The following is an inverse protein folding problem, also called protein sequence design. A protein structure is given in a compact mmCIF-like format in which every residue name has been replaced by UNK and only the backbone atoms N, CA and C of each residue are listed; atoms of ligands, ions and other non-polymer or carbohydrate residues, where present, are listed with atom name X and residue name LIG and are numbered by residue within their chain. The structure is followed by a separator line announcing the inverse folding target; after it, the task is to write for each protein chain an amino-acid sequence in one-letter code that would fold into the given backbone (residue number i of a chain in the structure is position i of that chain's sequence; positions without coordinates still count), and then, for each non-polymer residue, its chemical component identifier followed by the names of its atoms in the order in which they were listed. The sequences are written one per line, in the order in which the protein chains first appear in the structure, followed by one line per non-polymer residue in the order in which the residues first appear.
data_IF_562924170714
#
_entry.id   IF_562924170714
#
_cell.length_a   1.000
_cell.length_b   1.000
_cell.length_c   1.000
_cell.angle_alpha   90.00
_cell.angle_beta   90.00
_cell.angle_gamma   90.00
#
_symmetry.space_group_name_H-M   'P 1'
#
loop_
_entity.id
_entity.type
_entity.pdbx_description
1 polymer ?
#
# COMPACT_ATOMS: atom_id res chain seq x y z
N UNK A 1 25.45 -27.03 -3.46
CA UNK A 1 24.25 -27.56 -2.00
C UNK A 1 24.21 -26.21 -1.05
N UNK A 2 24.07 -25.04 -1.33
CA UNK A 2 23.80 -23.99 -0.53
C UNK A 2 22.35 -23.51 -0.82
N UNK A 3 21.72 -23.48 1.01
CA UNK A 3 20.29 -23.32 0.49
C UNK A 3 20.39 -21.59 0.95
N UNK A 4 20.02 -20.99 -0.33
CA UNK A 4 19.62 -19.84 0.02
C UNK A 4 18.42 -19.50 1.27
N UNK A 5 18.51 -18.61 2.48
CA UNK A 5 17.16 -18.24 2.74
C UNK A 5 16.64 -17.47 2.68
N UNK A 6 16.60 -17.36 1.53
CA UNK A 6 15.40 -16.33 0.81
C UNK A 6 13.82 -16.62 1.23
N UNK A 7 13.59 -16.03 2.68
CA UNK A 7 11.24 -16.60 2.40
C UNK A 7 10.80 -16.37 3.44
N UNK A 8 11.88 -15.67 5.08
CA UNK A 8 11.07 -15.53 5.98
C UNK A 8 10.99 -14.35 6.18
N UNK A 9 11.60 -13.38 5.83
CA UNK A 9 11.41 -11.90 6.15
C UNK A 9 10.23 -11.17 6.22
N UNK A 10 10.00 -11.34 5.20
CA UNK A 10 8.45 -10.82 3.91
C UNK A 10 7.35 -11.54 5.03
N UNK A 11 7.21 -12.29 5.21
CA UNK A 11 6.45 -13.89 5.60
C UNK A 11 6.43 -13.22 7.23
N UNK A 12 7.34 -12.92 7.75
CA UNK A 12 7.23 -12.15 9.15
C UNK A 12 6.35 -10.75 9.59
N UNK A 13 6.75 -10.01 8.35
CA UNK A 13 6.27 -8.68 8.43
C UNK A 13 4.38 -8.89 8.27
N UNK A 14 4.34 -9.52 7.18
CA UNK A 14 2.78 -9.89 6.26
C UNK A 14 2.52 -10.87 7.61
N UNK A 15 3.43 -11.84 8.57
CA UNK A 15 2.32 -12.04 9.98
C UNK A 15 2.43 -11.13 11.12
N UNK A 16 2.95 -10.18 10.98
CA UNK A 16 3.18 -9.61 12.13
C UNK A 16 2.23 -8.34 11.69
N UNK A 17 1.94 -8.10 11.04
CA UNK A 17 0.63 -7.29 10.21
C UNK A 17 -0.49 -7.98 10.24
N UNK A 18 -0.94 -8.69 10.19
CA UNK A 18 -2.17 -9.70 10.27
C UNK A 18 -2.51 -10.57 11.53
N UNK A 19 -1.87 -10.72 12.72
CA UNK A 19 -1.58 -10.69 13.81
C UNK A 19 -2.06 -9.52 14.84
N UNK A 20 -2.13 -8.42 13.92
CA UNK A 20 -2.41 -7.16 14.64
C UNK A 20 -1.96 -6.47 15.85
N UNK A 21 -0.81 -6.95 16.04
CA UNK A 21 0.45 -6.94 17.33
C UNK A 21 0.45 -5.39 17.70
N UNK A 22 -0.54 -4.85 18.61
CA UNK A 22 0.28 -3.90 19.07
C UNK A 22 1.21 -4.05 20.37
N UNK A 23 2.35 -4.09 19.89
CA UNK A 23 3.65 -4.49 20.68
C UNK A 23 4.39 -3.66 21.31
N UNK A 24 4.40 -4.20 22.94
CA UNK A 24 5.00 -3.30 23.89
C UNK A 24 6.17 -2.98 23.64
N UNK A 25 6.84 -1.77 23.66
CA UNK A 25 8.14 -1.35 23.71
C UNK A 25 8.94 -1.87 24.91
N UNK A 26 10.19 -2.52 24.96
CA UNK A 26 11.24 -2.73 25.61
C UNK A 26 11.91 -1.09 26.42
N UNK A 27 12.03 -0.57 27.65
CA UNK A 27 12.26 -0.11 28.31
C UNK A 27 13.47 1.19 27.82
N UNK A 28 14.41 0.26 27.38
CA UNK A 28 15.45 0.74 26.60
C UNK A 28 15.34 1.13 25.06
N UNK A 29 15.18 2.19 24.64
CA UNK A 29 14.99 2.95 23.69
C UNK A 29 16.27 2.38 22.10
N UNK A 30 16.55 2.47 20.65
CA UNK A 30 17.10 1.72 19.93
C UNK A 30 18.14 2.23 20.16
N UNK A 31 19.42 1.59 20.20
CA UNK A 31 20.79 1.84 20.16
C UNK A 31 21.40 2.47 18.97
N UNK A 32 21.21 3.71 18.62
CA UNK A 32 21.90 4.40 17.22
C UNK A 32 23.50 4.26 17.06
N UNK A 33 24.31 3.68 18.23
CA UNK A 33 25.78 3.50 18.01
C UNK A 33 25.92 1.93 16.84
N UNK A 34 25.32 1.38 16.33
CA UNK A 34 25.56 0.47 16.01
C UNK A 34 24.60 0.34 14.72
N UNK A 35 24.58 -0.31 13.75
CA UNK A 35 23.79 -0.50 12.51
C UNK A 35 22.31 -1.29 13.28
N UNK A 36 21.18 -0.51 12.86
CA UNK A 36 20.20 -1.52 13.57
C UNK A 36 19.93 -2.97 12.89
N UNK A 37 19.41 -3.79 13.62
CA UNK A 37 19.13 -4.92 13.23
C UNK A 37 17.29 -5.02 12.28
N UNK A 38 16.65 -5.46 11.77
CA UNK A 38 15.58 -5.27 11.20
C UNK A 38 14.11 -5.16 11.99
N UNK A 39 14.19 -6.08 13.28
CA UNK A 39 13.27 -5.83 13.86
C UNK A 39 13.11 -4.22 14.71
N UNK A 40 14.45 -3.88 14.84
CA UNK A 40 14.52 -2.64 15.55
C UNK A 40 14.24 -1.57 14.17
N UNK A 41 14.33 -1.84 13.41
CA UNK A 41 14.10 -0.83 12.42
C UNK A 41 12.77 -0.47 12.07
N UNK A 42 11.56 -1.75 11.92
CA UNK A 42 10.43 -1.88 12.23
C UNK A 42 9.77 -1.47 13.36
N UNK A 43 10.49 -1.65 14.68
CA UNK A 43 10.17 -0.45 16.09
C UNK A 43 10.33 0.47 15.37
N UNK A 44 11.54 1.35 15.51
CA UNK A 44 11.37 2.42 14.83
C UNK A 44 10.63 3.28 13.89
N UNK A 45 10.24 2.67 13.18
CA UNK A 45 9.40 3.04 11.91
C UNK A 45 7.81 3.25 12.61
N UNK A 46 7.22 2.21 13.62
CA UNK A 46 6.09 2.11 14.36
C UNK A 46 5.90 3.31 14.78
N UNK A 47 7.29 3.59 15.60
CA UNK A 47 7.23 4.87 16.51
C UNK A 47 7.63 6.61 16.49
N UNK A 48 7.69 6.21 15.45
CA UNK A 48 8.01 7.42 14.36
C UNK A 48 7.27 7.66 13.10
N UNK A 49 6.67 6.69 12.51
CA UNK A 49 6.00 6.60 11.28
C UNK A 49 4.78 7.91 11.48
N UNK A 50 4.05 8.08 12.39
CA UNK A 50 3.38 9.35 12.64
C UNK A 50 3.66 11.24 12.30
N UNK A 51 5.24 11.13 12.50
CA UNK A 51 5.80 11.86 13.27
C UNK A 51 6.58 12.31 11.56
N UNK A 52 6.79 11.24 10.91
CA UNK A 52 8.25 11.51 9.80
C UNK A 52 7.32 11.21 8.60
N UNK A 53 6.32 11.72 7.36
CA UNK A 53 6.01 11.36 6.36
C UNK A 53 6.73 10.71 5.43
N UNK A 54 8.31 10.92 5.54
CA UNK A 54 8.95 10.46 4.38
C UNK A 54 9.42 9.45 4.58
N UNK A 55 9.12 8.60 5.53
CA UNK A 55 9.99 7.09 6.33
C UNK A 55 8.68 6.51 5.99
N UNK A 56 7.43 6.70 5.08
CA UNK A 56 5.93 6.11 5.18
C UNK A 56 6.34 4.65 4.24
N UNK A 57 7.17 5.19 3.38
CA UNK A 57 7.02 3.82 2.50
C UNK A 57 8.35 3.04 3.26
N UNK A 58 8.95 3.14 3.77
CA UNK A 58 10.41 2.45 4.31
C UNK A 58 9.88 0.77 4.76
N UNK A 59 9.07 0.33 5.54
CA UNK A 59 8.44 -0.68 5.93
C UNK A 59 8.03 -1.12 4.44
N UNK A 60 7.62 -0.80 3.26
CA UNK A 60 6.66 -1.24 2.15
C UNK A 60 7.96 -1.63 1.05
N UNK A 61 9.02 -0.74 1.61
CA UNK A 61 10.55 -1.31 0.44
C UNK A 61 11.14 -1.77 0.84
N UNK A 62 11.38 -2.32 2.66
CA UNK A 62 11.95 -3.60 3.49
C UNK A 62 13.43 -2.52 3.90
N UNK A 63 13.13 -1.37 3.69
CA UNK A 63 13.98 -0.44 4.64
C UNK A 63 14.78 -0.39 3.30
N UNK A 64 14.62 -0.64 1.96
CA UNK A 64 15.61 -0.63 0.90
C UNK A 64 16.42 0.79 1.03
N UNK A 65 17.87 1.14 0.58
CA UNK A 65 18.30 2.09 0.56
C UNK A 65 18.77 2.38 -1.49
N UNK A 66 17.72 2.94 -1.88
CA UNK A 66 17.84 3.18 -3.41
C UNK A 66 18.58 4.12 -3.36
N UNK A 67 19.99 4.30 -4.67
CA UNK A 67 20.32 5.28 -4.85
C UNK A 67 20.37 5.76 -5.84
N UNK A 68 19.48 5.85 -6.86
CA UNK A 68 19.09 6.54 -7.60
C UNK A 68 18.17 7.45 -7.45
N UNK A 69 18.35 8.74 -8.21
CA UNK A 69 17.10 9.52 -8.16
C UNK A 69 15.20 9.15 -8.05
N UNK A 70 15.32 8.24 -8.82
CA UNK A 70 14.27 7.88 -10.08
C UNK A 70 13.62 7.28 -9.14
N UNK A 71 14.42 6.28 -8.39
CA UNK A 71 13.84 5.59 -6.82
C UNK A 71 13.61 6.01 -5.68
N UNK A 72 14.52 7.22 -5.39
CA UNK A 72 14.09 8.32 -4.41
C UNK A 72 12.70 8.65 -4.86
N UNK A 73 12.52 9.88 -5.39
CA UNK A 73 11.22 9.59 -6.23
C UNK A 73 10.26 9.20 -6.08
N UNK A 74 10.23 7.86 -6.63
CA UNK A 74 9.40 7.03 -6.30
C UNK A 74 8.88 6.38 -5.44
N UNK A 75 10.16 6.48 -4.15
CA UNK A 75 10.01 6.07 -2.51
C UNK A 75 8.73 7.63 -2.12
N UNK A 76 9.72 8.56 -2.40
CA UNK A 76 8.50 9.98 -1.67
C UNK A 76 7.10 10.03 -2.45
N UNK A 77 6.72 9.65 -3.56
CA UNK A 77 5.27 9.74 -3.98
C UNK A 77 4.36 8.59 -3.75
N UNK A 78 4.94 7.29 -3.06
CA UNK A 78 4.65 6.41 -2.21
C UNK A 78 4.54 6.76 -0.71
N UNK A 79 5.59 7.09 -0.02
CA UNK A 79 5.32 7.83 1.25
C UNK A 79 4.03 8.75 1.56
N UNK A 80 3.98 9.65 0.01
CA UNK A 80 2.13 10.25 0.22
C UNK A 80 1.38 9.75 0.05
N UNK A 81 1.06 8.86 -0.70
CA UNK A 81 0.34 7.73 -0.88
C UNK A 81 -0.14 7.25 0.51
N UNK A 82 0.86 6.73 1.49
CA UNK A 82 0.39 6.14 2.72
C UNK A 82 -0.16 7.32 3.29
N UNK A 83 0.27 8.55 3.41
CA UNK A 83 0.26 9.37 4.85
C UNK A 83 -1.22 9.89 4.10
N UNK A 84 -1.72 10.26 2.86
CA UNK A 84 -3.22 10.17 2.78
C UNK A 84 -4.14 9.08 3.26
N UNK A 85 -3.41 7.67 3.09
CA UNK A 85 -4.45 6.78 3.88
C UNK A 85 -4.42 6.87 5.35
N UNK A 86 -3.40 7.19 5.75
CA UNK A 86 -3.08 7.36 7.06
C UNK A 86 -4.12 8.22 7.94
N UNK A 87 -4.01 9.59 6.95
CA UNK A 87 -4.80 10.31 7.73
C UNK A 87 -6.39 10.30 7.85
N UNK A 88 -6.56 9.29 6.29
CA UNK A 88 -8.23 9.38 6.20
C UNK A 88 -8.55 8.09 7.29
N UNK A 89 -7.96 7.25 7.53
CA UNK A 89 -8.10 6.07 8.53
C UNK A 89 -8.23 6.45 9.70
N UNK A 90 -7.50 7.20 9.93
CA UNK A 90 -7.28 7.87 11.66
C UNK A 90 -8.86 8.99 11.27
N UNK A 91 -9.40 9.42 10.66
CA UNK A 91 -10.65 10.04 10.76
C UNK A 91 -12.08 9.59 10.50
N UNK A 92 -11.43 8.29 9.47
CA UNK A 92 -12.61 7.09 9.42
C UNK A 92 -12.87 6.86 10.69
N UNK A 93 -11.77 5.87 11.63
CA UNK A 93 -11.94 5.32 12.95
C UNK A 93 -12.54 6.70 14.03
N UNK A 94 -12.01 7.92 13.94
CA UNK A 94 -12.50 8.71 14.86
C UNK A 94 -14.00 8.47 14.74
N UNK A 95 -14.85 8.78 13.26
CA UNK A 95 -16.00 8.89 12.69
C UNK A 95 -16.85 8.04 13.52
N UNK A 96 -16.25 6.73 13.08
CA UNK A 96 -16.87 5.40 13.21
C UNK A 96 -17.00 5.38 14.67
N UNK A 97 -16.19 5.47 15.67
CA UNK A 97 -16.09 5.85 17.00
C UNK A 97 -17.01 6.38 17.47
N UNK A 98 -17.46 7.62 17.07
CA UNK A 98 -18.50 8.67 17.50
C UNK A 98 -19.66 8.37 17.27
N UNK A 99 -19.97 7.94 15.89
CA UNK A 99 -21.30 7.29 15.49
C UNK A 99 -22.03 5.97 16.22
N UNK A 100 -20.88 5.08 16.48
CA UNK A 100 -20.77 3.75 17.40
C UNK A 100 -21.14 4.29 19.21
N UNK A 101 -20.48 5.29 19.44
CA UNK A 101 -21.24 5.90 20.89
C UNK A 101 -22.62 6.35 20.60
N UNK A 102 -22.98 7.54 19.82
CA UNK A 102 -24.02 7.95 19.70
C UNK A 102 -25.30 6.67 19.51
N UNK A 103 -24.57 5.93 18.68
CA UNK A 103 -25.91 4.63 18.36
C UNK A 103 -26.02 3.92 19.90
N UNK A 104 -25.17 3.45 21.24
CA UNK A 104 -25.06 3.10 22.19
C UNK A 104 -25.97 4.26 23.10
N UNK A 105 -25.29 4.72 23.03
CA UNK A 105 -25.84 6.05 24.25
C UNK A 105 -27.50 6.77 24.32
N UNK A 106 -27.94 6.74 22.63
CA UNK A 106 -29.30 7.00 22.07
C UNK A 106 -29.21 8.50 22.05
N UNK A 107 -27.93 9.11 22.38
CA UNK A 107 -28.17 10.78 21.95
C UNK A 107 -28.22 11.24 20.03
N UNK A 108 -28.41 10.47 19.46
CA UNK A 108 -28.84 10.43 18.22
C UNK A 108 -30.28 10.75 17.87
N UNK A 109 -31.03 10.17 19.02
CA UNK A 109 -32.58 9.66 18.53
C UNK A 109 -32.82 11.18 19.27
N UNK A 110 -33.88 11.80 18.51
CA UNK A 110 -35.12 12.59 18.95
C UNK A 110 -36.20 12.54 19.30
N UNK A 111 -37.35 13.39 20.06
CA UNK A 111 -38.73 12.42 20.35
C UNK A 111 -39.43 12.35 18.98
N UNK A 112 -40.06 11.73 18.92
CA UNK A 112 -41.17 11.84 17.77
C UNK A 112 -40.20 11.48 16.65
N UNK A 113 -39.12 11.38 16.11
CA UNK A 113 -38.43 11.01 14.96
C UNK A 113 -37.66 9.76 15.33
N UNK A 114 -37.55 8.98 16.33
CA UNK A 114 -37.02 7.86 16.66
C UNK A 114 -36.07 7.02 15.39
N UNK A 115 -37.09 6.69 14.50
CA UNK A 115 -37.14 6.25 13.02
C UNK A 115 -36.42 6.73 12.21
N UNK A 116 -36.43 8.07 11.83
CA UNK A 116 -35.63 8.93 10.85
C UNK A 116 -34.55 8.83 11.54
N UNK A 117 -34.37 9.44 13.01
CA UNK A 117 -32.71 9.66 13.52
C UNK A 117 -31.82 8.52 13.65
N UNK A 118 -32.65 7.36 13.44
CA UNK A 118 -31.58 5.93 13.84
C UNK A 118 -31.06 5.74 12.26
N UNK A 119 -31.98 5.59 11.09
CA UNK A 119 -31.88 5.85 9.46
C UNK A 119 -30.49 6.89 9.09
N UNK A 120 -30.85 7.81 9.96
CA UNK A 120 -29.99 8.80 9.76
C UNK A 120 -28.29 8.95 10.18
N UNK A 121 -28.86 7.58 11.60
CA UNK A 121 -27.48 7.73 11.66
C UNK A 121 -26.41 6.27 11.02
N UNK A 122 -27.33 5.55 11.06
CA UNK A 122 -26.98 4.30 10.09
C UNK A 122 -26.93 4.21 8.18
N UNK A 123 -27.24 5.27 7.88
CA UNK A 123 -26.80 6.46 6.67
C UNK A 123 -25.21 7.05 6.81
N UNK A 124 -24.77 7.37 7.62
CA UNK A 124 -23.68 8.15 8.84
C UNK A 124 -22.57 7.26 8.12
N UNK A 125 -22.81 6.48 9.38
CA UNK A 125 -21.93 5.18 9.44
C UNK A 125 -21.22 4.30 8.01
N UNK A 126 -22.27 4.12 7.38
CA UNK A 126 -22.25 3.45 5.56
C UNK A 126 -21.60 4.70 4.89
N UNK A 127 -21.91 6.06 4.98
CA UNK A 127 -21.27 6.68 4.39
C UNK A 127 -19.48 6.90 5.22
N UNK A 128 -19.04 6.87 6.25
CA UNK A 128 -17.95 6.78 6.48
C UNK A 128 -17.28 5.63 6.19
N UNK A 129 -17.80 4.44 6.24
CA UNK A 129 -17.41 2.67 5.37
C UNK A 129 -17.01 3.21 4.32
N UNK A 130 -18.22 3.72 3.76
CA UNK A 130 -17.44 4.19 1.92
C UNK A 130 -16.67 5.05 1.38
N UNK A 131 -16.18 5.66 2.62
CA UNK A 131 -14.89 6.77 2.15
C UNK A 131 -13.79 6.15 2.51
N UNK A 132 -13.68 4.74 3.63
CA UNK A 132 -12.71 4.22 3.78
C UNK A 132 -12.27 3.28 2.66
N UNK A 133 -13.13 2.75 2.50
CA UNK A 133 -13.29 1.81 0.82
C UNK A 133 -12.50 2.81 -0.39
N UNK A 134 -12.99 3.64 -0.65
CA UNK A 134 -12.68 4.79 -1.90
C UNK A 134 -11.22 5.17 -1.53
N UNK A 135 -10.81 5.13 -0.29
CA UNK A 135 -9.60 6.01 0.14
C UNK A 135 -8.64 4.68 0.05
N UNK A 136 -9.03 3.69 0.33
CA UNK A 136 -7.82 2.05 0.06
C UNK A 136 -7.59 1.86 -1.73
N UNK A 137 -8.75 2.23 -2.30
CA UNK A 137 -9.06 1.57 -3.55
C UNK A 137 -7.90 3.01 -4.21
N UNK A 138 -8.18 4.35 -3.91
CA UNK A 138 -7.27 5.57 -4.17
C UNK A 138 -5.96 5.41 -3.79
N UNK A 139 -5.54 5.12 -2.72
CA UNK A 139 -3.94 4.82 -2.21
C UNK A 139 -3.50 3.67 -3.12
N UNK A 140 -4.33 2.74 -3.26
CA UNK A 140 -3.74 1.37 -4.21
C UNK A 140 -3.33 2.16 -5.44
N UNK A 141 -4.14 2.86 -6.15
CA UNK A 141 -4.01 3.51 -7.50
C UNK A 141 -3.03 4.69 -7.70
N UNK A 142 -3.20 5.46 -6.56
CA UNK A 142 -1.86 6.53 -6.77
C UNK A 142 -0.24 5.64 -6.53
N UNK A 143 -0.38 4.47 -5.43
CA UNK A 143 0.62 3.92 -5.58
C UNK A 143 1.09 3.09 -6.56
N UNK A 144 0.30 2.61 -7.50
CA UNK A 144 0.70 1.95 -8.82
C UNK A 144 0.79 3.37 -9.66
N UNK A 145 0.29 4.50 -9.48
CA UNK A 145 0.80 5.60 -10.59
C UNK A 145 2.44 5.63 -10.26
N UNK A 146 2.64 6.15 -9.28
CA UNK A 146 4.37 6.15 -8.43
C UNK A 146 4.89 5.44 -9.43
N UNK A 147 4.30 3.42 -9.37
CA UNK A 147 5.36 2.69 -10.32
C UNK A 147 5.53 2.43 -11.77
N UNK A 148 4.15 3.03 -12.33
CA UNK A 148 4.11 3.03 -13.84
C UNK A 148 5.06 4.54 -14.06
N UNK A 149 5.55 5.49 -13.20
CA UNK A 149 5.98 7.05 -13.10
C UNK A 149 7.63 6.43 -12.79
N UNK A 150 8.27 5.64 -11.91
CA UNK A 150 9.23 5.16 -12.17
C UNK A 150 9.90 4.36 -13.53
N UNK A 151 9.14 3.12 -14.07
CA UNK A 151 9.23 2.57 -14.85
C UNK A 151 9.28 3.53 -16.28
N UNK A 152 8.25 4.82 -16.71
CA UNK A 152 9.01 5.30 -17.84
C UNK A 152 10.02 6.19 -17.13
N UNK A 153 10.81 6.47 -16.03
CA UNK A 153 11.39 7.90 -16.17
C UNK A 153 12.90 6.28 -16.51
N UNK A 154 12.97 5.27 -15.87
CA UNK A 154 13.88 4.15 -16.54
C UNK A 154 13.58 3.60 -17.67
N UNK A 155 12.56 4.33 -18.59
CA UNK A 155 12.66 3.12 -19.80
C UNK A 155 12.84 4.31 -20.85
N UNK A 156 13.01 5.72 -20.34
CA UNK A 156 13.32 6.65 -21.95
C UNK A 156 14.69 6.83 -22.14
N UNK A 157 15.00 6.24 -23.41
CA UNK A 157 15.40 6.04 -24.40
C UNK A 157 14.88 6.18 -25.47
N UNK A 158 14.69 6.93 -26.64
CA UNK A 158 13.98 7.27 -27.83
C UNK A 158 12.75 7.01 -28.22
N UNK A 159 11.70 6.93 -27.64
CA UNK A 159 10.38 6.74 -27.86
C UNK A 159 9.29 6.91 -27.02
N UNK A 160 8.50 7.48 -27.09
CA UNK A 160 7.00 8.09 -26.79
C UNK A 160 6.37 6.14 -26.59
N UNK A 161 6.86 5.55 -25.34
CA UNK A 161 6.06 4.68 -24.80
C UNK A 161 4.85 5.05 -23.95
N UNK A 162 3.88 5.54 -24.18
CA UNK A 162 2.34 5.36 -24.24
C UNK A 162 1.91 3.96 -23.70
N UNK A 163 2.30 3.29 -22.61
CA UNK A 163 1.53 2.08 -22.33
C UNK A 163 1.65 2.30 -20.79
N UNK A 164 0.48 1.33 -20.53
CA UNK A 164 0.04 0.99 -18.91
C UNK A 164 1.20 -0.06 -18.38
N UNK A 165 0.90 -0.29 -16.98
CA UNK A 165 2.19 -1.02 -15.99
C UNK A 165 2.81 -1.99 -16.98
N UNK A 166 1.49 -2.86 -17.04
CA UNK A 166 2.14 -4.05 -18.10
C UNK A 166 3.25 -4.12 -18.93
N UNK A 167 2.50 -2.93 -19.87
CA UNK A 167 3.67 -2.49 -21.09
C UNK A 167 5.05 -2.14 -20.57
N UNK A 168 4.93 -0.97 -19.39
CA UNK A 168 6.27 -0.65 -19.64
C UNK A 168 6.99 -1.55 -18.25
N UNK A 169 6.58 -2.23 -17.76
CA UNK A 169 7.11 -3.49 -16.91
C UNK A 169 7.67 -4.39 -18.37
N UNK A 170 7.27 -5.17 -19.47
CA UNK A 170 7.71 -5.77 -20.47
C UNK A 170 8.69 -4.79 -21.03
N UNK A 171 8.56 -4.13 -21.36
CA UNK A 171 9.37 -3.45 -21.72
C UNK A 171 11.43 -3.13 -20.93
N UNK A 172 10.97 -2.67 -20.01
CA UNK A 172 12.20 -2.67 -18.79
C UNK A 172 12.35 -4.20 -19.00
N UNK A 173 12.20 -5.59 -18.50
CA UNK A 173 12.72 -6.28 -18.66
C UNK A 173 13.35 -7.15 -19.17
N UNK A 174 12.81 -6.95 -20.59
CA UNK A 174 13.30 -6.94 -22.26
C UNK A 174 14.46 -5.94 -22.32
N UNK A 175 14.66 -4.59 -21.95
CA UNK A 175 15.77 -4.17 -22.36
C UNK A 175 17.12 -4.23 -21.32
N UNK A 176 16.78 -5.09 -20.01
CA UNK A 176 17.47 -5.18 -19.04
C UNK A 176 17.64 -6.75 -19.25
N UNK A 177 17.58 -7.86 -20.18
CA UNK A 177 18.04 -9.21 -20.26
C UNK A 177 17.54 -9.44 -19.11
N UNK A 178 16.84 -9.40 -18.22
CA UNK A 178 16.16 -10.25 -17.34
C UNK A 178 15.74 -11.61 -17.80
N UNK A 179 16.66 -12.55 -16.85
CA UNK A 179 16.33 -14.05 -16.90
C UNK A 179 14.64 -14.16 -16.72
N UNK A 180 14.17 -15.63 -17.57
CA UNK A 180 13.08 -15.98 -17.47
C UNK A 180 12.19 -16.06 -16.45
N UNK A 181 13.05 -16.57 -14.98
CA UNK A 181 12.56 -16.17 -13.54
C UNK A 181 12.34 -15.16 -13.42
N UNK A 182 12.94 -14.07 -12.96
CA UNK A 182 12.82 -12.94 -12.85
C UNK A 182 12.15 -12.23 -13.86
N UNK A 183 11.72 -12.38 -15.24
CA UNK A 183 10.79 -11.83 -15.91
C UNK A 183 9.15 -12.42 -15.53
N UNK A 184 9.53 -13.66 -15.25
CA UNK A 184 7.99 -13.91 -14.68
C UNK A 184 7.88 -13.95 -13.19
N UNK A 185 8.84 -13.32 -12.44
CA UNK A 185 8.14 -12.79 -10.69
C UNK A 185 7.69 -11.50 -10.77
N UNK A 186 8.75 -10.55 -11.45
CA UNK A 186 8.23 -9.03 -12.03
C UNK A 186 7.21 -9.00 -12.73
N UNK A 187 6.84 -9.81 -13.65
CA UNK A 187 5.66 -9.82 -14.36
C UNK A 187 3.63 -10.23 -13.66
N UNK A 188 4.53 -10.91 -12.79
CA UNK A 188 3.34 -11.52 -11.96
C UNK A 188 3.02 -10.83 -10.59
N UNK A 189 3.79 -10.23 -9.99
CA UNK A 189 3.79 -8.86 -9.36
C UNK A 189 2.99 -8.23 -10.13
N UNK A 190 3.49 -7.44 -11.05
CA UNK A 190 2.90 -6.56 -12.15
C UNK A 190 1.13 -6.66 -12.03
N UNK A 191 1.16 -7.70 -12.96
CA UNK A 191 -0.11 -8.39 -12.91
C UNK A 191 -1.35 -8.45 -12.14
N UNK A 192 -0.84 -8.86 -10.99
CA UNK A 192 -1.37 -8.63 -9.47
C UNK A 192 -1.90 -7.22 -9.20
N UNK A 193 -0.69 -6.58 -9.34
CA UNK A 193 -1.08 -4.85 -8.83
C UNK A 193 -1.59 -4.29 -9.74
N UNK A 194 -2.01 -4.70 -11.28
CA UNK A 194 -2.48 -4.51 -12.37
C UNK A 194 -4.41 -4.47 -12.27
N UNK A 195 -4.12 -5.80 -11.98
CA UNK A 195 -5.60 -6.79 -11.84
C UNK A 195 -6.75 -5.47 -10.44
N UNK A 196 -6.08 -5.43 -9.46
CA UNK A 196 -6.35 -4.25 -8.28
C UNK A 196 -6.70 -2.92 -8.75
N UNK A 197 -5.72 -2.30 -9.28
CA UNK A 197 -6.47 -0.78 -9.91
C UNK A 197 -7.59 -1.26 -10.74
N UNK A 198 -7.46 -1.93 -11.98
CA UNK A 198 -8.09 -1.93 -12.81
C UNK A 198 -9.68 -2.57 -11.97
N UNK A 199 -9.70 -3.59 -10.93
CA UNK A 199 -11.10 -3.89 -10.40
C UNK A 199 -11.20 -2.61 -9.52
N UNK A 200 -10.75 -1.56 -8.72
CA UNK A 200 -11.30 -0.32 -8.63
C UNK A 200 -12.07 0.80 -9.77
N UNK A 201 -11.22 0.90 -10.53
CA UNK A 201 -11.96 1.33 -11.06
C UNK A 201 -13.17 1.21 -12.21
N UNK A 202 -13.48 0.12 -11.82
CA UNK A 202 -14.31 -0.79 -12.39
C UNK A 202 -15.30 -0.32 -11.06
N UNK A 203 -14.94 -0.42 -10.44
CA UNK A 203 -16.09 -0.25 -8.86
C UNK A 203 -16.61 1.27 -8.88
N UNK A 204 -15.44 2.23 -9.02
CA UNK A 204 -16.09 3.56 -9.27
C UNK A 204 -16.69 4.04 -10.46
N UNK A 205 -16.40 3.61 -11.97
CA UNK A 205 -17.00 3.89 -13.09
C UNK A 205 -18.50 3.17 -12.93
N UNK A 206 -19.25 1.98 -12.12
CA UNK A 206 -20.20 1.55 -12.46
C UNK A 206 -20.47 0.96 -13.47
N UNK A 207 -19.15 0.21 -14.02
CA UNK A 207 -19.36 -0.63 -15.85
C UNK A 207 -20.46 -1.02 -15.51
N UNK A 208 -21.87 -1.26 -16.49
CA UNK A 208 -22.66 -2.00 -16.89
C UNK A 208 -22.10 -3.51 -17.21
N UNK A 209 -21.09 -3.47 -17.47
CA UNK A 209 -20.25 -5.03 -17.72
C UNK A 209 -19.41 -5.03 -17.37
N UNK A 210 -19.14 -5.01 -15.97
CA UNK A 210 -18.41 -5.93 -14.67
C UNK A 210 -19.39 -6.76 -13.89
N UNK A 211 -19.38 -8.04 -15.41
CA UNK A 211 -20.23 -9.30 -14.61
C UNK A 211 -19.71 -10.00 -13.05
N UNK A 212 -18.40 -9.67 -12.83
CA UNK A 212 -18.07 -10.65 -11.53
C UNK A 212 -17.22 -9.07 -10.52
N UNK A 213 -18.13 -9.23 -9.11
CA UNK A 213 -17.80 -8.68 -8.21
C UNK A 213 -16.04 -9.08 -8.07
N UNK A 214 -15.02 -8.22 -7.82
CA UNK A 214 -13.66 -8.51 -7.21
C UNK A 214 -13.49 -9.83 -6.32
N UNK A 215 -12.78 -10.25 -6.44
CA UNK A 215 -12.16 -11.39 -6.13
C UNK A 215 -11.87 -11.08 -4.60
N UNK A 216 -11.61 -10.20 -4.10
CA UNK A 216 -10.92 -9.48 -3.21
C UNK A 216 -12.05 -8.40 -2.66
N UNK A 217 -12.27 -7.69 -1.45
CA UNK A 217 -12.63 -6.25 -1.12
C UNK A 217 -11.72 -5.16 -0.67
N UNK A 218 -11.87 -3.89 -1.21
CA UNK A 218 -10.94 -2.69 -0.79
C UNK A 218 -11.04 -2.64 0.75
N UNK A 219 -10.32 -3.69 1.53
CA UNK A 219 -9.98 -3.62 2.90
C UNK A 219 -8.51 -3.42 3.28
N UNK A 220 -8.17 -2.71 4.31
CA UNK A 220 -6.74 -2.56 4.77
C UNK A 220 -6.21 -3.19 4.34
N UNK A 221 -6.19 -4.96 4.71
CA UNK A 221 -5.25 -5.85 4.33
C UNK A 221 -4.76 -5.90 3.25
N UNK A 222 -5.60 -5.85 1.81
CA UNK A 222 -5.26 -6.02 0.50
C UNK A 222 -4.67 -4.91 0.03
N UNK A 223 -4.58 -3.23 1.00
CA UNK A 223 -3.87 -2.32 0.51
C UNK A 223 -2.78 -2.50 1.09
N UNK A 224 -2.53 -2.63 2.31
CA UNK A 224 -0.86 -3.06 2.36
C UNK A 224 -0.73 -4.60 1.65
N UNK A 225 -1.08 -5.42 1.26
CA UNK A 225 -0.21 -6.46 0.55
C UNK A 225 0.17 -5.66 -0.99
N UNK A 226 -0.91 -4.98 -1.45
CA UNK A 226 -0.77 -4.28 -2.86
C UNK A 226 0.76 -3.46 -2.39
N UNK A 227 0.48 -2.21 -1.37
CA UNK A 227 1.88 -1.50 -1.08
C UNK A 227 2.96 -2.34 -1.25
N UNK A 228 3.23 -3.40 -0.38
CA UNK A 228 4.01 -4.38 -0.23
C UNK A 228 4.36 -5.31 -1.80
N UNK A 229 3.77 -5.29 -2.71
CA UNK A 229 3.77 -6.35 -3.92
C UNK A 229 4.93 -4.41 -4.86
N UNK A 230 4.15 -3.68 -4.51
CA UNK A 230 4.43 -2.25 -5.03
C UNK A 230 5.88 -2.32 -4.95
N UNK A 231 6.36 -2.48 -3.49
CA UNK A 231 7.79 -2.06 -3.17
C UNK A 231 8.43 -3.28 -3.69
N UNK A 232 8.17 -4.52 -3.65
CA UNK A 232 8.76 -5.92 -3.70
C UNK A 232 9.18 -5.73 -5.46
N UNK A 233 8.77 -5.24 -6.36
CA UNK A 233 8.44 -4.65 -8.05
C UNK A 233 9.83 -3.98 -7.62
N UNK A 234 9.51 -2.73 -7.25
CA UNK A 234 11.23 -1.64 -6.86
C UNK A 234 12.38 -2.29 -7.20
N UNK A 235 12.40 -2.89 -5.64
CA UNK A 235 13.14 -3.56 -5.23
C UNK A 235 14.05 -4.75 -6.53
N UNK A 236 12.75 -5.44 -6.81
CA UNK A 236 13.48 -5.98 -7.79
C UNK A 236 13.91 -5.63 -9.40
N UNK A 237 13.36 -4.20 -9.86
CA UNK A 237 13.83 -2.97 -10.89
C UNK A 237 15.36 -2.97 -10.25
N UNK A 238 15.70 -2.26 -9.33
CA UNK A 238 16.91 -1.78 -8.61
C UNK A 238 18.01 -2.89 -8.96
N UNK A 239 17.26 -4.01 -8.45
CA UNK A 239 18.41 -5.53 -8.86
C UNK A 239 18.96 -5.62 -10.15
N UNK A 240 18.23 -5.34 -11.07
CA UNK A 240 18.31 -5.59 -12.27
C UNK A 240 19.22 -4.58 -13.38
N UNK A 241 18.95 -3.54 -12.15
CA UNK A 241 20.20 -2.66 -13.09
C UNK A 241 21.18 -2.39 -12.13
N UNK A 242 21.67 -2.97 -11.07
CA UNK A 242 22.66 -2.87 -10.63
C UNK A 242 23.94 -4.18 -10.29
N UNK A 243 23.42 -5.18 -10.83
CA UNK A 243 24.16 -6.69 -11.80
C UNK A 243 24.50 -6.02 -12.67
N UNK A 244 24.65 -4.91 -13.30
CA UNK A 244 25.36 -4.92 -14.44
C UNK A 244 26.35 -3.31 -14.33
#
# INVERSE_FOLDING_TARGET
MNDVGEGNEWTDIRKLWKEGAGYHGDEDGPDFSRPMTHPEMVQVYWETADYNPDMLADLYVNFYEFDQVEFMIFKDRLSAAILVANSTRQSVDKLKAQFEQEKTDGSHRVPGWEGESDMSLDEKLSIVENAQEISIGATMLTATAALESLLRDLTQDGGELRGGLNQLAKAFVLRHDATSDEEDKIMAMVSKVGKRRNAFAHTLTGSYWATEEPEFKFDVATMHDTLFTIGEIAIAIQALIDDR
#
